data_IF_422663412922
#
_entry.id   IF_422663412922
#
_cell.length_a   1.000
_cell.length_b   1.000
_cell.length_c   1.000
_cell.angle_alpha   90.00
_cell.angle_beta   90.00
_cell.angle_gamma   90.00
#
_symmetry.space_group_name_H-M   'P 1'
#
loop_
_entity.id
_entity.type
_entity.pdbx_description
1 polymer ?
#
# COMPACT_ATOMS: atom_id res chain seq x y z
N UNK A 1 7.20 7.57 10.05
CA UNK A 1 8.27 8.07 9.35
C UNK A 1 8.07 7.87 7.84
N UNK A 2 8.05 8.88 6.80
CA UNK A 2 7.77 8.34 5.21
C UNK A 2 8.11 9.31 4.74
N UNK A 3 9.13 8.93 3.51
CA UNK A 3 9.73 9.65 2.41
C UNK A 3 8.58 9.78 1.21
N UNK A 4 8.76 10.20 0.34
CA UNK A 4 7.72 10.65 -0.50
C UNK A 4 8.86 11.17 -1.98
N UNK A 5 8.98 10.07 -2.85
CA UNK A 5 9.93 10.27 -3.94
C UNK A 5 9.23 10.24 -5.23
N UNK A 6 9.43 11.10 -5.78
CA UNK A 6 9.14 11.37 -7.41
C UNK A 6 9.27 9.79 -8.16
N UNK A 7 8.69 8.96 -8.72
CA UNK A 7 8.67 7.90 -9.13
C UNK A 7 9.89 8.46 -10.78
N UNK A 8 9.96 9.73 -11.56
CA UNK A 8 10.69 9.92 -12.58
C UNK A 8 12.05 10.10 -11.54
N UNK A 9 12.34 10.59 -10.76
CA UNK A 9 13.55 10.88 -9.79
C UNK A 9 14.38 9.59 -10.08
N UNK A 10 13.89 8.67 -10.61
CA UNK A 10 14.23 7.02 -10.13
C UNK A 10 14.27 6.15 -11.82
N UNK A 11 14.52 7.08 -12.79
CA UNK A 11 14.30 6.63 -13.84
C UNK A 11 15.69 6.14 -14.51
N UNK A 12 16.71 6.97 -13.85
CA UNK A 12 18.09 6.53 -14.19
C UNK A 12 18.35 5.07 -13.77
N UNK A 13 17.60 4.67 -12.77
CA UNK A 13 17.68 3.43 -11.81
C UNK A 13 17.13 2.33 -12.65
N UNK A 14 16.60 2.46 -13.75
CA UNK A 14 15.30 2.10 -14.62
C UNK A 14 14.39 1.84 -14.01
N UNK A 15 13.39 2.85 -13.06
CA UNK A 15 12.50 2.46 -12.41
C UNK A 15 11.38 3.27 -12.64
N UNK A 16 10.29 2.48 -13.34
CA UNK A 16 9.28 3.47 -14.15
C UNK A 16 7.97 2.89 -13.32
N UNK A 17 6.66 3.54 -13.83
CA UNK A 17 5.00 3.50 -13.15
C UNK A 17 5.12 2.22 -13.10
N UNK A 18 5.75 1.25 -13.80
CA UNK A 18 5.44 -0.20 -13.90
C UNK A 18 6.64 -1.43 -13.27
N UNK A 19 7.15 -0.52 -12.79
CA UNK A 19 8.22 -1.38 -12.11
C UNK A 19 8.31 -2.31 -10.72
N UNK A 20 8.72 -3.49 -10.41
CA UNK A 20 8.26 -4.18 -9.28
C UNK A 20 8.43 -3.06 -8.09
N UNK A 21 7.54 -3.42 -7.00
CA UNK A 21 8.04 -2.77 -6.09
C UNK A 21 9.44 -3.34 -5.30
N UNK A 22 9.68 -4.75 -5.73
CA UNK A 22 10.45 -5.31 -5.18
C UNK A 22 12.02 -5.06 -5.99
N UNK A 23 12.62 -4.38 -7.04
CA UNK A 23 12.93 -3.83 -7.55
C UNK A 23 13.06 -2.22 -6.80
N UNK A 24 11.88 -1.62 -6.87
CA UNK A 24 12.23 -0.16 -6.27
C UNK A 24 12.44 -0.47 -4.75
N UNK A 25 12.15 -1.43 -4.09
CA UNK A 25 12.76 -1.58 -2.80
C UNK A 25 14.50 -1.74 -2.78
N UNK A 26 14.66 -2.37 -3.72
CA UNK A 26 16.24 -3.03 -3.31
C UNK A 26 17.46 -1.53 -3.98
N UNK A 27 16.66 -1.13 -5.07
CA UNK A 27 17.08 0.49 -5.27
C UNK A 27 17.40 1.07 -3.85
N UNK A 28 15.89 1.36 -3.21
CA UNK A 28 15.88 2.31 -2.35
C UNK A 28 16.80 2.14 -1.00
N UNK A 29 16.84 0.60 -0.83
CA UNK A 29 17.58 -0.05 -0.04
C UNK A 29 19.47 0.68 -0.23
N UNK A 30 19.54 0.45 -1.15
CA UNK A 30 21.10 0.87 -1.61
C UNK A 30 21.27 2.17 -1.72
N UNK A 31 20.04 3.38 -1.57
CA UNK A 31 20.62 5.02 -2.39
C UNK A 31 20.50 5.10 -0.39
N UNK A 32 19.74 4.63 0.54
CA UNK A 32 19.55 4.94 1.86
C UNK A 32 20.70 4.09 2.85
N UNK A 33 21.48 3.54 2.16
CA UNK A 33 22.13 2.38 2.90
C UNK A 33 21.45 1.68 4.54
N UNK A 34 20.44 1.32 3.90
CA UNK A 34 19.50 0.64 5.20
C UNK A 34 18.72 -0.95 4.80
N UNK A 35 18.86 -1.67 5.83
CA UNK A 35 18.64 -3.23 4.99
C UNK A 35 17.18 -3.05 5.17
N UNK A 36 15.88 -2.17 6.01
CA UNK A 36 14.81 -2.62 6.12
C UNK A 36 13.63 -0.99 5.69
N UNK A 37 13.34 -1.68 4.56
CA UNK A 37 12.33 0.10 3.94
C UNK A 37 11.07 -0.75 3.64
N UNK A 38 9.83 0.04 3.76
CA UNK A 38 8.74 -0.64 2.99
C UNK A 38 8.13 0.37 2.14
N UNK A 39 8.12 -0.08 0.21
CA UNK A 39 8.11 0.59 -0.22
C UNK A 39 6.63 0.63 -0.87
N UNK A 40 5.96 1.50 -1.30
CA UNK A 40 4.13 1.65 -1.80
C UNK A 40 4.38 3.00 -3.34
N UNK A 41 3.55 2.35 -3.86
CA UNK A 41 3.15 3.29 -4.97
C UNK A 41 1.88 4.15 -4.33
N UNK A 42 2.05 5.24 -4.57
CA UNK A 42 0.34 6.39 -4.45
C UNK A 42 0.27 7.29 -5.47
N UNK A 43 -0.61 8.27 -5.28
CA UNK A 43 -0.68 8.88 -6.23
C UNK A 43 -0.95 8.82 -8.00
N UNK A 44 -2.08 7.10 -8.13
CA UNK A 44 -1.53 6.66 -9.73
C UNK A 44 -0.03 6.64 -9.68
N UNK A 45 1.11 6.17 -8.95
CA UNK A 45 2.00 5.58 -9.27
C UNK A 45 3.01 6.72 -9.92
N UNK A 46 2.51 8.23 -9.69
CA UNK A 46 3.70 9.31 -9.63
C UNK A 46 4.65 9.69 -8.40
N UNK A 47 4.10 9.10 -7.14
CA UNK A 47 5.16 8.65 -6.57
C UNK A 47 5.61 7.32 -5.63
N UNK A 48 6.47 7.50 -5.30
CA UNK A 48 6.93 5.80 -4.16
C UNK A 48 6.88 6.77 -2.79
N UNK A 49 6.39 5.98 -1.93
CA UNK A 49 6.07 5.83 -0.53
C UNK A 49 6.94 5.31 -0.48
N UNK A 50 8.27 5.52 0.75
CA UNK A 50 8.81 5.03 1.80
C UNK A 50 8.67 5.32 3.04
N UNK A 51 8.69 3.87 4.10
CA UNK A 51 8.61 3.81 5.20
C UNK A 51 9.91 3.36 5.93
N UNK A 52 9.98 4.21 6.78
CA UNK A 52 10.96 3.39 7.52
C UNK A 52 11.11 2.26 8.54
N UNK A 53 10.08 2.35 8.81
CA UNK A 53 9.00 1.81 9.90
C UNK A 53 7.98 1.01 9.07
N UNK A 54 8.01 -0.59 9.70
CA UNK A 54 6.59 -1.64 9.36
C UNK A 54 5.41 -0.64 9.33
N UNK A 55 4.84 -0.60 8.29
CA UNK A 55 3.50 0.13 8.28
C UNK A 55 2.33 -0.48 8.89
N UNK A 56 1.52 -0.03 9.86
CA UNK A 56 1.01 -0.17 10.78
C UNK A 56 -0.45 -0.82 9.73
N UNK A 57 -0.78 -1.93 10.34
CA UNK A 57 -1.25 -3.23 9.71
C UNK A 57 -2.64 -2.03 9.34
N UNK A 58 -3.24 -1.65 7.93
CA UNK A 58 -4.32 -1.13 7.87
C UNK A 58 -5.87 -1.87 8.60
N UNK A 59 -6.01 -0.89 9.37
CA UNK A 59 -7.04 -1.06 10.52
C UNK A 59 -8.49 -1.77 9.16
N UNK A 60 -8.55 -3.20 9.16
CA UNK A 60 -9.42 -3.62 8.74
C UNK A 60 -10.87 -2.72 8.71
N UNK A 61 -10.99 -1.73 7.56
CA UNK A 61 -12.29 -1.24 7.74
C UNK A 61 -13.31 -2.26 8.79
N UNK A 62 -14.04 -2.05 9.45
CA UNK A 62 -15.13 -2.91 10.67
C UNK A 62 -16.11 -3.22 8.99
N UNK A 63 -16.41 -4.45 8.24
CA UNK A 63 -16.94 -4.85 7.38
C UNK A 63 -18.28 -5.15 8.14
N UNK A 64 -18.98 -3.64 7.84
CA UNK A 64 -20.74 -3.64 8.47
C UNK A 64 -21.14 -4.89 7.68
N UNK A 65 -21.22 -5.65 8.81
CA UNK A 65 -22.20 -7.03 8.22
C UNK A 65 -23.45 -6.72 8.18
N UNK A 66 -24.06 -5.93 7.25
CA UNK A 66 -25.56 -6.01 7.15
C UNK A 66 -25.81 -7.45 7.33
N UNK A 67 -26.76 -7.83 8.51
CA UNK A 67 -27.54 -9.32 8.44
C UNK A 67 -28.67 -8.46 8.22
N UNK A 68 -29.31 -8.51 7.05
CA UNK A 68 -30.88 -8.35 6.54
C UNK A 68 -31.30 -9.50 6.90
N UNK A 69 -31.87 -9.76 8.32
CA UNK A 69 -32.67 -10.93 8.66
C UNK A 69 -33.09 -11.26 7.42
N UNK A 70 -33.40 -12.95 7.09
CA UNK A 70 -34.21 -13.60 6.55
C UNK A 70 -35.53 -13.70 6.97
N UNK A 71 -36.33 -13.13 6.55
CA UNK A 71 -37.94 -13.36 6.54
C UNK A 71 -38.66 -14.08 7.60
N UNK A 72 -39.14 -13.63 8.31
CA UNK A 72 -40.50 -14.11 9.64
C UNK A 72 -41.41 -14.33 8.93
N UNK A 73 -41.45 -15.42 8.08
CA UNK A 73 -43.01 -15.60 7.63
C UNK A 73 -43.50 -16.83 8.07
N UNK A 74 -44.01 -16.56 9.53
CA UNK A 74 -44.85 -17.48 10.87
C UNK A 74 -45.94 -16.34 11.35
N UNK A 75 -46.96 -17.21 10.01
CA UNK A 75 -48.74 -17.69 11.03
C UNK A 75 -49.06 -16.53 12.07
N UNK A 76 -50.47 -16.02 11.88
CA UNK A 76 -51.33 -15.75 12.33
C UNK A 76 -52.62 -14.64 11.19
N UNK A 77 -53.53 -14.84 10.98
CA UNK A 77 -54.70 -15.49 12.09
C UNK A 77 -55.83 -16.09 10.88
#
# INVERSE_FOLDING_TARGET
MSLYIKTEDYQEYGISKYSDLEVIRAVVQKELNMEKVFVSFVNKHEYIRVDFLKPRPTRRSKKRRYFKKASENSQQA
#
